data_IF_245482201986
#
_entry.id   IF_245482201986
#
_cell.length_a   1.000
_cell.length_b   1.000
_cell.length_c   1.000
_cell.angle_alpha   90.00
_cell.angle_beta   90.00
_cell.angle_gamma   90.00
#
_symmetry.space_group_name_H-M   'P 1'
#
loop_
_entity.id
_entity.type
_entity.pdbx_description
1 polymer ?
#
# COMPACT_ATOMS: atom_id res chain seq x y z
N UNK A 1 -2.45 14.10 -43.58
CA UNK A 1 -1.57 14.92 -42.80
C UNK A 1 -2.51 14.87 -41.52
N UNK A 2 -2.12 13.45 -40.31
CA UNK A 2 -2.86 13.46 -38.96
C UNK A 2 -2.55 15.21 -38.03
N UNK A 3 -3.76 15.48 -37.65
CA UNK A 3 -4.24 17.01 -37.13
C UNK A 3 -3.48 16.30 -35.59
N UNK A 4 -2.49 17.62 -35.31
CA UNK A 4 -1.45 17.06 -33.85
C UNK A 4 -3.34 18.23 -32.97
N UNK A 5 -3.54 17.47 -32.58
CA UNK A 5 -4.55 18.13 -31.66
C UNK A 5 -3.52 18.73 -30.34
N UNK A 6 -3.47 20.19 -30.20
CA UNK A 6 -2.61 20.87 -29.24
C UNK A 6 -3.52 20.74 -28.42
N UNK A 7 -3.61 19.86 -27.09
CA UNK A 7 -4.46 19.77 -26.11
C UNK A 7 -3.74 20.77 -24.47
N UNK A 8 -4.15 22.05 -24.20
CA UNK A 8 -3.88 22.67 -23.07
C UNK A 8 -4.71 21.78 -21.94
N UNK A 9 -4.26 22.10 -20.89
CA UNK A 9 -4.85 22.07 -19.40
C UNK A 9 -4.13 22.94 -18.49
N UNK A 10 -5.08 23.42 -17.65
CA UNK A 10 -4.66 24.80 -17.00
C UNK A 10 -5.08 23.86 -15.34
N UNK A 11 -4.14 24.31 -14.81
CA UNK A 11 -4.00 24.14 -12.86
C UNK A 11 -3.71 24.93 -11.98
N UNK A 12 -4.97 24.83 -11.86
CA UNK A 12 -4.98 25.75 -10.33
C UNK A 12 -4.23 25.36 -9.11
N UNK A 13 -3.78 25.59 -8.25
CA UNK A 13 -2.63 24.80 -7.32
C UNK A 13 -3.32 25.80 -5.92
N UNK A 14 -3.24 25.32 -4.63
CA UNK A 14 -3.52 26.19 -3.47
C UNK A 14 -2.80 26.58 -2.75
N UNK A 15 -1.16 26.63 -3.23
CA UNK A 15 -0.06 27.08 -2.84
C UNK A 15 0.91 27.04 -4.17
N UNK A 16 1.42 28.57 -4.09
CA UNK A 16 2.75 28.92 -5.50
C UNK A 16 4.09 27.69 -5.46
N UNK A 17 3.89 26.77 -6.06
CA UNK A 17 5.09 26.38 -6.44
C UNK A 17 6.60 27.44 -6.32
N UNK A 18 7.42 26.56 -6.09
CA UNK A 18 8.50 27.59 -6.47
C UNK A 18 8.94 26.70 -7.95
N UNK A 19 10.08 27.64 -8.52
CA UNK A 19 10.39 27.64 -9.79
C UNK A 19 11.18 26.10 -9.90
N UNK A 20 11.94 25.55 -8.89
CA UNK A 20 12.23 23.98 -9.71
C UNK A 20 10.88 23.05 -9.33
N UNK A 21 9.97 23.40 -8.48
CA UNK A 21 9.02 22.44 -8.97
C UNK A 21 8.47 22.47 -10.01
N UNK A 22 7.98 23.56 -10.85
CA UNK A 22 7.33 23.89 -11.87
C UNK A 22 8.44 23.40 -13.00
N UNK A 23 9.73 23.12 -12.89
CA UNK A 23 10.72 23.05 -13.65
C UNK A 23 10.40 21.73 -13.96
N UNK A 24 9.94 21.05 -12.87
CA UNK A 24 10.00 19.44 -12.77
C UNK A 24 8.84 18.90 -13.07
N UNK A 25 7.77 19.97 -13.07
CA UNK A 25 6.14 19.19 -13.46
C UNK A 25 6.28 19.43 -14.59
N UNK A 26 7.05 20.43 -15.60
CA UNK A 26 7.26 20.45 -17.00
C UNK A 26 7.86 19.17 -17.45
N UNK A 27 8.83 19.51 -16.74
CA UNK A 27 9.85 17.90 -17.28
C UNK A 27 9.18 16.72 -17.57
N UNK A 28 8.81 16.56 -16.55
CA UNK A 28 8.14 15.05 -16.20
C UNK A 28 6.94 15.04 -17.49
N UNK A 29 6.15 16.10 -17.35
CA UNK A 29 5.01 15.47 -17.69
C UNK A 29 4.68 15.77 -19.74
N UNK A 30 5.97 16.50 -19.95
CA UNK A 30 6.74 16.13 -21.22
C UNK A 30 7.39 15.01 -21.68
N UNK A 31 8.00 14.72 -20.83
CA UNK A 31 9.17 13.41 -21.20
C UNK A 31 8.33 12.14 -21.36
N UNK A 32 7.42 12.08 -20.30
CA UNK A 32 6.76 10.50 -19.92
C UNK A 32 5.19 10.41 -21.34
N UNK A 33 5.24 9.76 -21.61
CA UNK A 33 3.46 8.71 -22.05
C UNK A 33 2.48 9.51 -21.04
N UNK A 34 1.01 9.52 -21.22
CA UNK A 34 0.28 10.09 -20.52
C UNK A 34 -0.57 9.23 -19.49
N UNK A 35 -0.03 7.84 -20.18
CA UNK A 35 -0.71 6.96 -19.16
C UNK A 35 0.00 6.47 -18.10
N UNK A 36 1.39 6.77 -18.16
CA UNK A 36 1.98 6.80 -17.11
C UNK A 36 2.02 7.75 -16.13
N UNK A 37 1.93 9.04 -16.70
CA UNK A 37 1.93 9.61 -15.66
C UNK A 37 0.46 9.80 -15.31
N UNK A 38 -0.17 9.58 -15.60
CA UNK A 38 -1.82 9.04 -15.27
C UNK A 38 -1.92 8.04 -13.65
N UNK A 39 -1.11 6.87 -14.33
CA UNK A 39 -0.70 5.72 -13.77
C UNK A 39 0.07 6.20 -12.08
N UNK A 40 1.35 6.94 -11.99
CA UNK A 40 1.76 7.84 -11.64
C UNK A 40 0.77 8.73 -10.38
N UNK A 41 0.30 9.90 -10.79
CA UNK A 41 -0.47 10.27 -10.66
C UNK A 41 -1.78 9.74 -9.19
N UNK A 42 -2.46 8.88 -10.12
CA UNK A 42 -3.00 7.76 -9.97
C UNK A 42 -2.87 7.44 -7.95
N UNK A 43 -1.74 6.69 -8.52
CA UNK A 43 -0.94 6.08 -6.72
C UNK A 43 -0.76 7.09 -5.89
N UNK A 44 -0.06 8.48 -6.53
CA UNK A 44 0.34 9.68 -5.40
C UNK A 44 -1.26 9.80 -4.78
N UNK A 45 -2.36 10.56 -5.62
CA UNK A 45 -3.68 10.78 -5.05
C UNK A 45 -4.18 9.57 -4.15
N UNK A 46 -4.11 8.35 -4.57
CA UNK A 46 -4.76 7.28 -3.60
C UNK A 46 -4.03 7.35 -2.25
N UNK A 47 -2.38 7.74 -2.35
CA UNK A 47 -1.77 7.51 -1.10
C UNK A 47 -1.94 8.86 -0.37
N UNK A 48 -2.20 10.22 -0.86
CA UNK A 48 -2.49 11.32 -0.15
C UNK A 48 -3.93 11.08 0.35
N UNK A 49 -4.45 10.51 -0.31
CA UNK A 49 -6.03 10.75 0.38
C UNK A 49 -6.37 9.53 1.19
N UNK A 50 -5.34 8.54 1.76
CA UNK A 50 -5.70 7.69 2.50
C UNK A 50 -4.68 7.85 3.72
N UNK A 51 -3.82 8.87 3.66
CA UNK A 51 -2.91 10.10 4.51
C UNK A 51 -3.90 10.96 5.27
N UNK A 52 -4.29 11.34 4.61
CA UNK A 52 -5.37 12.19 5.12
C UNK A 52 -6.28 11.87 5.83
N UNK A 53 -7.47 11.01 5.18
CA UNK A 53 -7.84 10.08 6.22
C UNK A 53 -7.84 9.37 7.04
N UNK A 54 -6.14 9.44 7.56
CA UNK A 54 -5.47 8.74 8.65
C UNK A 54 -5.49 6.97 8.39
N UNK A 55 -5.84 6.72 6.96
CA UNK A 55 -6.07 4.92 7.04
C UNK A 55 -4.87 4.71 6.07
N UNK A 56 -3.66 5.44 5.82
CA UNK A 56 -2.93 5.02 5.36
C UNK A 56 -1.84 3.64 6.16
N UNK A 57 -1.97 2.71 5.48
CA UNK A 57 -1.51 1.36 5.97
C UNK A 57 -0.52 1.27 4.94
N UNK A 58 0.89 1.79 5.48
CA UNK A 58 1.99 1.66 5.15
C UNK A 58 2.99 0.49 5.18
N UNK A 59 3.40 -0.79 4.28
CA UNK A 59 4.05 -1.74 4.34
C UNK A 59 3.64 -2.59 5.19
N UNK A 60 4.65 -3.83 5.46
CA UNK A 60 4.95 -4.90 5.94
C UNK A 60 4.57 -4.80 7.23
N UNK A 61 4.32 -4.02 8.11
CA UNK A 61 4.09 -3.60 9.60
C UNK A 61 2.41 -3.71 9.89
N UNK A 62 1.80 -3.01 8.28
CA UNK A 62 0.32 -2.80 8.56
C UNK A 62 -0.49 -4.14 7.92
N UNK A 63 0.07 -4.88 7.25
CA UNK A 63 -0.36 -6.40 6.62
C UNK A 63 0.11 -7.20 7.75
N UNK A 64 0.82 -6.97 8.68
CA UNK A 64 1.03 -7.84 9.72
C UNK A 64 -0.33 -7.63 10.79
N UNK A 65 -0.18 -6.11 11.28
CA UNK A 65 -1.23 -6.13 12.20
C UNK A 65 -2.42 -6.27 11.62
N UNK A 66 -2.71 -6.15 10.39
CA UNK A 66 -4.07 -6.37 10.05
C UNK A 66 -4.45 -7.77 10.57
N UNK A 67 -3.08 -8.82 10.28
CA UNK A 67 -3.49 -10.22 10.34
C UNK A 67 -3.56 -11.00 11.80
N UNK A 68 -2.92 -10.40 12.41
CA UNK A 68 -2.81 -10.49 13.77
C UNK A 68 -3.42 -9.48 14.81
N UNK A 69 -3.84 -8.42 14.87
CA UNK A 69 -4.35 -7.53 15.82
C UNK A 69 -5.93 -8.09 17.01
N UNK A 70 -6.09 -8.66 16.33
CA UNK A 70 -7.66 -8.96 16.97
C UNK A 70 -7.97 -10.39 17.14
N UNK A 71 -6.74 -11.29 16.46
CA UNK A 71 -6.57 -12.63 16.66
C UNK A 71 -6.78 -12.86 18.53
N UNK A 72 -7.15 -14.01 18.73
CA UNK A 72 -7.70 -14.45 20.19
C UNK A 72 -6.78 -15.62 19.94
N UNK A 73 -6.45 -16.35 21.12
CA UNK A 73 -5.68 -17.30 21.70
C UNK A 73 -6.41 -18.60 20.78
N UNK A 74 -7.28 -18.72 21.04
CA UNK A 74 -7.53 -20.08 20.20
C UNK A 74 -7.85 -19.63 18.89
N UNK A 75 -8.09 -18.68 18.78
CA UNK A 75 -7.85 -18.02 16.70
C UNK A 75 -6.34 -18.68 16.42
N UNK A 76 -5.39 -18.25 17.25
CA UNK A 76 -4.06 -18.27 17.32
C UNK A 76 -3.60 -20.12 16.78
N UNK A 77 -4.05 -20.50 17.98
CA UNK A 77 -3.69 -21.80 18.21
C UNK A 77 -4.09 -22.86 16.87
N UNK A 78 -6.03 -22.48 16.68
CA UNK A 78 -6.32 -23.01 15.30
C UNK A 78 -5.27 -22.37 14.08
N UNK A 79 -4.94 -21.48 13.43
CA UNK A 79 -4.19 -21.17 12.69
C UNK A 79 -3.01 -21.76 12.53
N UNK A 80 -2.19 -21.55 13.89
CA UNK A 80 -0.89 -22.56 13.86
C UNK A 80 -1.28 -23.62 13.53
N UNK A 81 -2.32 -24.70 14.31
CA UNK A 81 -2.54 -25.81 13.87
C UNK A 81 -2.89 -26.58 12.20
N UNK A 82 -3.36 -24.94 12.06
CA UNK A 82 -3.70 -25.23 10.22
C UNK A 82 -2.69 -24.55 9.02
N UNK A 83 -1.28 -24.41 9.70
CA UNK A 83 -0.39 -23.49 9.36
C UNK A 83 0.18 -23.97 7.56
N UNK A 84 -0.07 -24.72 7.30
CA UNK A 84 0.13 -25.39 5.97
C UNK A 84 -1.04 -24.28 4.98
N UNK A 85 -1.92 -24.67 5.26
CA UNK A 85 -3.30 -23.94 4.34
C UNK A 85 -3.05 -22.10 4.93
N UNK A 86 -2.88 -21.83 5.61
CA UNK A 86 -2.63 -20.23 6.32
C UNK A 86 -1.45 -19.96 4.84
N UNK A 87 -0.35 -20.55 4.79
CA UNK A 87 0.66 -20.20 4.24
C UNK A 87 0.20 -20.49 2.87
N UNK A 88 -0.69 -21.15 2.17
CA UNK A 88 -0.94 -21.18 0.65
C UNK A 88 -2.25 -19.99 1.04
N UNK A 89 -3.16 -19.58 1.64
CA UNK A 89 -3.84 -18.24 1.53
C UNK A 89 -2.99 -17.48 1.51
N UNK A 90 -1.89 -16.74 2.51
CA UNK A 90 -1.07 -15.56 2.75
C UNK A 90 -0.19 -15.77 1.02
N UNK A 91 0.35 -16.89 0.53
CA UNK A 91 1.27 -16.76 -0.65
C UNK A 91 -0.15 -15.93 -1.80
N UNK A 92 -1.45 -16.49 -1.78
CA UNK A 92 -2.56 -16.09 -2.62
C UNK A 92 -2.58 -14.86 -2.61
N UNK A 93 -2.17 -13.83 -1.19
CA UNK A 93 -2.24 -12.81 -1.10
C UNK A 93 -1.42 -11.72 -1.23
N UNK A 94 -0.79 -12.58 -1.97
CA UNK A 94 0.88 -11.93 -2.23
C UNK A 94 1.82 -11.10 -1.58
N UNK A 95 1.72 -12.19 -0.58
CA UNK A 95 2.19 -11.97 1.40
C UNK A 95 4.06 -12.47 0.82
N UNK A 96 5.06 -12.23 1.27
CA UNK A 96 6.38 -12.39 0.92
C UNK A 96 6.36 -13.59 2.07
N UNK A 97 7.40 -14.48 2.10
CA UNK A 97 7.80 -15.48 2.94
C UNK A 97 8.50 -14.55 4.36
N UNK A 98 9.11 -13.43 4.37
CA UNK A 98 9.45 -12.94 5.39
C UNK A 98 8.28 -12.11 6.21
N UNK A 99 7.34 -11.81 5.46
CA UNK A 99 6.10 -11.41 5.89
C UNK A 99 5.23 -12.65 6.96
N UNK A 100 4.78 -13.64 6.17
CA UNK A 100 4.16 -14.93 6.66
C UNK A 100 5.30 -15.54 8.16
N UNK A 101 6.32 -15.29 7.89
CA UNK A 101 7.51 -15.75 8.75
C UNK A 101 7.03 -15.15 10.58
N UNK A 102 6.78 -13.78 10.24
CA UNK A 102 6.56 -12.54 11.16
C UNK A 102 5.51 -12.77 11.87
N UNK A 103 4.09 -12.82 10.69
CA UNK A 103 3.24 -13.47 11.46
C UNK A 103 3.11 -14.69 12.27
N UNK A 104 3.53 -15.59 11.99
CA UNK A 104 4.05 -16.88 13.02
C UNK A 104 4.34 -16.69 13.67
N UNK A 105 5.35 -15.76 13.71
CA UNK A 105 6.19 -15.89 15.59
C UNK A 105 4.92 -14.72 16.31
N UNK A 106 4.39 -14.13 16.27
CA UNK A 106 3.40 -13.52 16.69
C UNK A 106 2.11 -13.93 17.08
N UNK A 107 1.49 -14.83 16.17
CA UNK A 107 0.60 -15.89 16.35
C UNK A 107 1.47 -16.87 17.96
N UNK A 108 2.69 -17.35 17.48
CA UNK A 108 3.29 -18.03 18.50
C UNK A 108 3.39 -17.80 19.84
N UNK A 109 3.47 -16.08 20.12
CA UNK A 109 2.68 -15.86 21.19
C UNK A 109 1.86 -15.30 21.70
N UNK A 110 1.06 -15.26 20.91
CA UNK A 110 -0.82 -14.98 21.53
C UNK A 110 -0.94 -16.31 21.87
N UNK A 111 -0.48 -17.41 21.31
CA UNK A 111 -1.25 -18.98 21.16
C UNK A 111 -1.11 -18.94 22.91
N UNK A 112 -0.12 -18.43 23.24
CA UNK A 112 0.71 -19.13 24.99
C UNK A 112 0.09 -18.08 26.17
N UNK A 113 -0.35 -16.56 25.74
CA UNK A 113 -1.25 -16.34 26.73
C UNK A 113 -2.42 -16.73 27.33
N UNK A 114 -2.68 -17.59 28.56
CA UNK A 114 -3.68 -18.10 28.99
C UNK A 114 -4.58 -17.07 29.34
N UNK A 115 -5.75 -17.46 29.20
CA UNK A 115 -6.61 -16.29 29.80
C UNK A 115 -6.79 -16.03 31.05
N UNK A 116 -6.64 -15.03 31.73
CA UNK A 116 -7.08 -14.63 33.05
C UNK A 116 -8.03 -15.48 33.86
#
# INVERSE_FOLDING_TARGET
>A
MKLVHNHKIELSLTKMPTDIQLKKLKEYLREMPVEEVLSGLKFAKNRWTAKDAGVLKVGRKSIIKKEVHSVTTEQAQWRLKNWKMMIANYRRRGYSYPTISRIKKILIQKSRKKSK
#
